data_IF_457598489532
#
_entry.id   IF_457598489532
#
_cell.length_a   1.000
_cell.length_b   1.000
_cell.length_c   1.000
_cell.angle_alpha   90.00
_cell.angle_beta   90.00
_cell.angle_gamma   90.00
#
_symmetry.space_group_name_H-M   'P 1'
#
loop_
_entity.id
_entity.type
_entity.pdbx_description
1 polymer ?
#
# COMPACT_ATOMS: atom_id res chain seq x y z
N UNK A 1 -6.58 21.03 -11.48
CA UNK A 1 -5.74 19.95 -11.90
C UNK A 1 -7.15 18.82 -12.09
N UNK A 2 -7.37 17.92 -13.05
CA UNK A 2 -8.62 17.14 -13.26
C UNK A 2 -8.28 15.91 -12.39
N UNK A 3 -8.84 16.12 -11.01
CA UNK A 3 -8.78 14.52 -10.10
C UNK A 3 -8.86 12.93 -10.88
N UNK A 4 -7.65 12.74 -11.78
CA UNK A 4 -8.18 11.87 -12.38
C UNK A 4 -7.66 10.42 -11.91
N UNK A 5 -9.38 9.63 -12.10
CA UNK A 5 -8.97 8.18 -11.32
C UNK A 5 -7.89 6.99 -11.91
N UNK A 6 -6.72 6.49 -10.96
CA UNK A 6 -5.89 5.33 -12.06
C UNK A 6 -6.53 4.33 -11.66
N UNK A 7 -7.29 3.92 -10.74
CA UNK A 7 -7.81 2.62 -9.91
C UNK A 7 -9.16 2.83 -9.70
N UNK A 8 -10.62 2.28 -10.32
CA UNK A 8 -11.57 2.38 -9.58
C UNK A 8 -12.53 0.59 -9.36
N UNK A 9 -12.85 0.91 -8.58
CA UNK A 9 -13.56 -1.14 -8.49
C UNK A 9 -14.84 -0.94 -8.38
N UNK A 10 -15.81 -1.24 -8.68
CA UNK A 10 -17.33 -1.48 -9.07
C UNK A 10 -17.74 -3.18 -8.81
N UNK A 11 -18.94 -2.64 -7.63
CA UNK A 11 -19.86 -3.84 -7.34
C UNK A 11 -18.72 -5.10 -7.04
N UNK A 12 -17.81 -5.16 -6.00
CA UNK A 12 -16.58 -6.09 -6.00
C UNK A 12 -17.26 -6.98 -4.88
N UNK A 13 -17.80 -7.96 -5.42
CA UNK A 13 -17.63 -9.03 -4.37
C UNK A 13 -16.24 -10.24 -4.23
N UNK A 14 -16.27 -10.24 -3.05
CA UNK A 14 -14.71 -10.93 -2.53
C UNK A 14 -15.15 -12.26 -1.03
N UNK A 15 -14.67 -13.22 -1.29
CA UNK A 15 -14.87 -14.39 -0.04
C UNK A 15 -13.93 -15.35 -0.55
N UNK A 16 -13.68 -15.73 1.23
CA UNK A 16 -12.50 -16.61 0.81
C UNK A 16 -12.91 -18.07 1.64
N UNK A 17 -13.45 -19.18 0.38
CA UNK A 17 -14.07 -20.24 0.55
C UNK A 17 -15.46 -20.12 0.32
N UNK A 18 -16.09 -20.34 1.02
CA UNK A 18 -17.92 -19.87 1.24
C UNK A 18 -18.06 -18.32 2.39
N UNK A 19 -17.36 -18.18 2.73
CA UNK A 19 -17.79 -16.90 3.90
C UNK A 19 -17.10 -16.35 2.88
N UNK A 20 -18.10 -14.86 3.01
CA UNK A 20 -18.53 -13.58 2.27
C UNK A 20 -17.79 -12.32 3.11
N UNK A 21 -16.71 -11.89 2.45
CA UNK A 21 -16.13 -10.82 3.35
C UNK A 21 -16.16 -9.47 2.97
N UNK A 22 -16.28 -9.09 1.51
CA UNK A 22 -16.62 -8.23 1.04
C UNK A 22 -17.72 -8.16 0.23
N UNK A 23 -19.12 -7.44 -0.24
CA UNK A 23 -20.46 -7.43 -0.85
C UNK A 23 -19.99 -6.38 -1.41
N UNK A 24 -20.65 -6.06 -2.54
CA UNK A 24 -21.33 -5.47 -3.50
C UNK A 24 -20.30 -3.70 -3.43
N UNK A 25 -18.98 -3.86 -3.21
CA UNK A 25 -18.25 -2.59 -2.72
C UNK A 25 -17.87 -1.51 -3.90
N UNK A 26 -18.20 -0.59 -3.68
CA UNK A 26 -17.31 0.49 -4.85
C UNK A 26 -16.18 1.39 -4.34
N UNK A 27 -15.05 1.73 -4.74
CA UNK A 27 -14.17 2.49 -4.40
C UNK A 27 -13.22 2.99 -5.81
N UNK A 28 -13.33 4.03 -5.74
CA UNK A 28 -12.39 4.92 -6.70
C UNK A 28 -10.78 5.43 -5.56
N UNK A 29 -9.42 4.95 -6.66
CA UNK A 29 -8.34 5.75 -6.04
C UNK A 29 -8.26 7.22 -7.13
N UNK A 30 -7.17 8.00 -6.80
CA UNK A 30 -6.75 8.97 -7.47
C UNK A 30 -5.33 9.11 -7.65
N UNK A 31 -5.11 9.57 -9.13
CA UNK A 31 -3.58 9.38 -9.50
C UNK A 31 -3.02 10.40 -8.88
N UNK A 32 -1.62 9.82 -7.80
CA UNK A 32 -0.39 10.74 -7.55
C UNK A 32 -0.91 10.81 -5.69
N UNK A 33 -2.11 10.46 -5.34
CA UNK A 33 -2.49 10.57 -3.99
C UNK A 33 -2.03 9.36 -2.81
N UNK A 34 -1.71 9.48 -1.95
CA UNK A 34 -1.35 8.70 -0.78
C UNK A 34 -3.48 8.80 -0.10
N UNK A 35 -3.53 7.22 -0.38
CA UNK A 35 -4.88 6.98 -0.09
C UNK A 35 -5.16 5.80 1.49
N UNK A 36 -5.16 6.24 2.03
CA UNK A 36 -4.98 5.27 3.51
C UNK A 36 -6.45 4.44 3.93
N UNK A 37 -6.13 3.24 3.97
CA UNK A 37 -7.65 2.46 4.31
C UNK A 37 -8.09 2.35 6.22
N UNK A 38 -8.33 2.56 6.67
CA UNK A 38 -8.39 2.31 8.17
C UNK A 38 -10.00 1.78 8.39
N UNK A 39 -10.07 1.26 9.42
CA UNK A 39 -11.04 0.36 9.73
C UNK A 39 -10.97 -0.67 10.88
N UNK A 40 -11.36 -1.29 11.64
CA UNK A 40 -11.51 -2.60 12.89
C UNK A 40 -11.01 -3.68 12.37
N UNK A 41 -10.15 -4.50 13.21
CA UNK A 41 -9.88 -5.82 12.39
C UNK A 41 -10.58 -6.53 12.06
N UNK A 42 -10.12 -7.21 10.86
CA UNK A 42 -11.27 -8.34 10.25
C UNK A 42 -12.53 -7.55 9.17
N UNK A 43 -12.03 -6.86 9.22
CA UNK A 43 -13.12 -5.77 8.10
C UNK A 43 -12.93 -6.04 6.83
N UNK A 44 -12.16 -6.60 6.35
CA UNK A 44 -11.73 -6.46 5.16
C UNK A 44 -11.44 -5.71 4.41
N UNK A 45 -9.99 -5.08 4.51
CA UNK A 45 -9.15 -4.43 4.37
C UNK A 45 -8.47 -5.15 3.49
N UNK A 46 -7.28 -6.06 4.37
CA UNK A 46 -6.54 -6.77 3.12
C UNK A 46 -6.92 -7.71 2.15
N UNK A 47 -8.15 -8.11 2.64
CA UNK A 47 -9.25 -8.72 1.38
C UNK A 47 -9.46 -7.82 -0.02
N UNK A 48 -9.10 -6.50 0.61
CA UNK A 48 -9.77 -5.37 -0.50
C UNK A 48 -8.56 -5.38 -1.51
N UNK A 49 -7.67 -5.14 -1.03
CA UNK A 49 -5.96 -5.21 -1.58
C UNK A 49 -5.81 -6.55 -2.06
N UNK A 50 -6.12 -7.92 -1.88
CA UNK A 50 -6.18 -8.70 -2.27
C UNK A 50 -7.06 -9.14 -3.63
N UNK A 51 -8.06 -8.66 -3.54
CA UNK A 51 -8.88 -8.59 -4.73
C UNK A 51 -8.16 -7.76 -5.67
N UNK A 52 -8.23 -6.15 -5.51
CA UNK A 52 -7.65 -5.52 -6.38
C UNK A 52 -6.46 -5.98 -6.48
N UNK A 53 -5.68 -6.74 -6.26
CA UNK A 53 -4.06 -7.16 -6.75
C UNK A 53 -4.12 -8.75 -7.60
N UNK A 54 -5.55 -9.12 -7.60
CA UNK A 54 -6.00 -10.29 -7.91
C UNK A 54 -5.17 -11.61 -7.74
N UNK A 55 -5.01 -11.16 -6.41
CA UNK A 55 -4.41 -12.60 -5.07
C UNK A 55 -5.35 -13.00 -4.96
N UNK A 56 -6.88 -12.82 -4.75
CA UNK A 56 -8.08 -13.47 -4.26
C UNK A 56 -8.79 -12.83 -5.85
N UNK A 57 -8.96 -14.05 -6.01
CA UNK A 57 -10.52 -13.87 -7.25
C UNK A 57 -11.33 -13.46 -6.25
N UNK A 58 -12.17 -12.28 -7.48
CA UNK A 58 -13.41 -11.90 -7.31
C UNK A 58 -14.58 -12.52 -7.47
N UNK A 59 -15.52 -12.84 -6.92
CA UNK A 59 -16.77 -13.46 -7.26
C UNK A 59 -17.97 -12.71 -8.49
N UNK A 60 -17.93 -11.52 -8.25
CA UNK A 60 -18.56 -10.24 -8.96
C UNK A 60 -17.83 -9.14 -9.52
N UNK A 61 -18.06 -8.40 -9.81
CA UNK A 61 -17.85 -6.70 -10.13
C UNK A 61 -16.59 -6.31 -11.45
N UNK A 62 -16.02 -5.40 -10.75
CA UNK A 62 -14.79 -5.22 -11.93
C UNK A 62 -14.09 -4.16 -11.70
N UNK A 63 -12.61 -4.40 -12.12
CA UNK A 63 -11.72 -3.58 -11.74
C UNK A 63 -10.87 -2.80 -12.41
N UNK A 64 -10.53 -1.61 -12.69
CA UNK A 64 -10.45 -0.86 -13.87
C UNK A 64 -9.21 -0.45 -13.43
N UNK A 65 -8.38 -0.45 -14.36
CA UNK A 65 -7.09 0.14 -13.67
C UNK A 65 -6.10 0.85 -15.25
N UNK A 66 -5.85 2.14 -14.89
CA UNK A 66 -5.32 2.85 -16.09
C UNK A 66 -6.42 3.04 -17.05
N UNK A 67 -7.51 3.46 -17.08
CA UNK A 67 -8.69 2.83 -18.04
C UNK A 67 -8.93 1.49 -18.69
N UNK A 68 -8.23 0.51 -18.11
CA UNK A 68 -8.27 -1.03 -18.49
C UNK A 68 -8.78 -1.42 -17.78
N UNK A 69 -9.83 -2.52 -17.85
CA UNK A 69 -10.31 -3.42 -17.49
C UNK A 69 -8.86 -4.69 -17.13
N UNK A 70 -8.84 -4.57 -15.69
CA UNK A 70 -8.22 -5.67 -14.87
C UNK A 70 -8.25 -7.24 -15.31
N UNK A 71 -9.74 -7.96 -16.14
CA UNK A 71 -9.83 -8.65 -16.18
C UNK A 71 -9.39 -8.86 -17.62
N UNK A 72 -9.43 -8.23 -18.44
CA UNK A 72 -8.73 -8.29 -19.94
C UNK A 72 -7.29 -8.38 -20.09
N UNK A 73 -6.49 -8.10 -19.23
CA UNK A 73 -4.94 -8.07 -18.87
C UNK A 73 -4.28 -9.35 -18.63
N UNK A 74 -3.34 -9.74 -18.72
CA UNK A 74 -2.46 -11.04 -18.03
C UNK A 74 -1.96 -10.36 -16.67
N UNK A 75 -1.43 -11.61 -15.84
CA UNK A 75 -0.82 -11.37 -14.62
C UNK A 75 0.49 -10.56 -14.87
N UNK A 76 1.33 -10.56 -16.07
CA UNK A 76 2.72 -9.88 -16.32
C UNK A 76 2.21 -8.46 -16.66
N UNK A 77 1.38 -8.31 -17.46
CA UNK A 77 0.52 -6.59 -17.97
C UNK A 77 0.34 -5.70 -16.40
N UNK A 78 -0.71 -7.12 -15.50
CA UNK A 78 -0.91 -6.26 -14.10
C UNK A 78 0.17 -5.67 -13.43
N UNK A 79 1.29 -6.56 -13.25
CA UNK A 79 2.79 -6.53 -12.60
C UNK A 79 3.55 -5.30 -13.08
N UNK A 80 3.25 -5.01 -14.52
CA UNK A 80 3.98 -3.52 -14.79
C UNK A 80 2.87 -1.85 -14.29
N UNK A 81 2.00 -2.47 -13.76
CA UNK A 81 1.04 -1.33 -13.46
C UNK A 81 0.53 -0.86 -11.83
N UNK A 82 0.64 -2.30 -11.36
CA UNK A 82 0.44 -2.31 -9.99
C UNK A 82 1.20 -3.10 -8.91
N UNK A 83 1.99 -2.93 -8.11
CA UNK A 83 3.27 -3.40 -7.43
C UNK A 83 1.92 -3.75 -6.48
N UNK A 84 2.05 -5.10 -5.23
CA UNK A 84 1.67 -4.92 -3.85
C UNK A 84 2.31 -5.75 -3.25
N UNK A 85 2.64 -5.02 -2.15
CA UNK A 85 3.53 -5.65 -0.69
C UNK A 85 2.52 -5.92 0.46
N UNK A 86 2.48 -7.93 0.58
CA UNK A 86 1.45 -8.09 1.77
C UNK A 86 2.15 -7.75 3.33
N UNK A 87 0.92 -7.97 3.99
CA UNK A 87 2.03 -8.01 5.39
C UNK A 87 2.68 -8.65 5.62
N UNK A 88 2.91 -9.51 5.52
CA UNK A 88 3.61 -10.62 5.66
C UNK A 88 4.84 -11.24 4.74
N UNK A 89 5.89 -10.96 4.14
CA UNK A 89 6.81 -11.29 3.11
C UNK A 89 8.17 -11.78 3.65
N UNK A 90 8.05 -12.92 3.22
CA UNK A 90 8.90 -13.94 4.05
C UNK A 90 10.52 -13.79 2.43
N UNK A 91 11.43 -13.84 2.57
CA UNK A 91 12.40 -14.52 1.96
C UNK A 91 13.59 -15.66 2.51
N UNK A 92 14.12 -16.57 1.04
CA UNK A 92 14.71 -17.58 1.63
C UNK A 92 15.85 -17.16 2.63
N UNK A 93 16.54 -18.15 3.43
CA UNK A 93 17.56 -17.87 4.43
C UNK A 93 18.59 -17.19 4.17
N UNK A 94 18.92 -17.46 2.70
CA UNK A 94 20.52 -16.89 2.47
C UNK A 94 20.47 -15.98 1.20
N UNK A 95 18.93 -15.79 1.14
CA UNK A 95 18.87 -14.20 0.24
C UNK A 95 19.18 -13.17 0.39
N UNK A 96 20.29 -12.23 -0.21
CA UNK A 96 20.78 -11.12 -0.19
C UNK A 96 19.53 -10.06 0.00
N UNK A 97 19.91 -8.84 0.41
CA UNK A 97 19.14 -7.38 -0.03
C UNK A 97 19.05 -7.20 -1.78
N UNK A 98 19.54 -7.88 -2.45
CA UNK A 98 19.90 -7.54 -4.35
C UNK A 98 18.94 -8.58 -3.92
N UNK A 99 19.08 -9.54 -3.96
CA UNK A 99 18.67 -10.98 -4.64
C UNK A 99 17.02 -10.26 -4.33
N UNK A 100 16.59 -10.09 -3.17
CA UNK A 100 14.96 -9.53 -2.46
C UNK A 100 14.52 -8.70 -3.71
N UNK A 101 15.28 -7.24 -4.33
CA UNK A 101 15.12 -6.34 -4.31
C UNK A 101 14.67 -6.49 -6.06
N UNK A 102 16.20 -7.52 -6.49
CA UNK A 102 15.83 -8.20 -7.98
C UNK A 102 14.44 -9.09 -8.32
N UNK A 103 13.60 -9.18 -7.01
CA UNK A 103 12.43 -10.33 -7.75
C UNK A 103 11.00 -9.19 -8.47
N UNK A 104 11.39 -7.94 -7.83
CA UNK A 104 10.20 -7.10 -8.26
C UNK A 104 10.73 -6.88 -9.75
N UNK A 105 12.22 -6.63 -10.56
CA UNK A 105 12.21 -6.87 -11.83
C UNK A 105 12.09 -7.77 -12.37
N UNK A 106 10.99 -8.93 -11.97
CA UNK A 106 10.51 -10.16 -13.09
C UNK A 106 9.51 -10.00 -13.82
N UNK A 107 8.63 -8.91 -13.72
CA UNK A 107 7.63 -8.66 -14.93
C UNK A 107 8.48 -8.24 -16.02
N UNK A 108 9.10 -7.93 -15.51
CA UNK A 108 10.07 -7.42 -16.80
C UNK A 108 11.25 -8.60 -17.68
N UNK A 109 11.70 -9.62 -16.94
CA UNK A 109 12.22 -10.57 -17.24
C UNK A 109 11.69 -11.10 -18.80
N UNK A 110 12.69 -10.89 -19.43
CA UNK A 110 12.29 -11.83 -21.05
C UNK A 110 13.52 -13.01 -21.20
N UNK A 111 12.81 -14.05 -21.87
CA UNK A 111 13.68 -14.98 -22.12
C UNK A 111 15.30 -14.51 -23.00
N UNK A 112 15.33 -13.82 -23.44
CA UNK A 112 16.30 -12.94 -24.36
C UNK A 112 17.23 -12.02 -23.37
N UNK A 113 18.77 -12.59 -23.12
CA UNK A 113 19.46 -12.00 -22.09
C UNK A 113 20.26 -10.63 -22.09
N UNK A 114 19.43 -9.73 -23.08
CA UNK A 114 20.03 -8.42 -23.54
C UNK A 114 19.79 -7.10 -22.52
N UNK A 115 18.85 -7.66 -21.29
CA UNK A 115 18.79 -6.02 -20.87
C UNK A 115 19.53 -6.24 -19.01
N UNK A 116 20.26 -7.15 -18.52
CA UNK A 116 21.08 -7.45 -17.19
C UNK A 116 21.36 -6.41 -16.70
N UNK A 117 22.32 -5.49 -17.36
CA UNK A 117 23.29 -4.19 -17.02
C UNK A 117 22.25 -3.17 -17.24
N UNK A 118 20.83 -3.24 -17.31
CA UNK A 118 20.29 -1.93 -17.45
C UNK A 118 19.32 -2.71 -15.77
N UNK A 119 18.46 -3.66 -15.96
CA UNK A 119 18.38 -4.21 -14.44
C UNK A 119 18.58 -3.86 -13.16
N UNK A 120 20.40 -4.22 -13.56
CA UNK A 120 21.25 -3.94 -12.40
C UNK A 120 20.77 -2.58 -11.76
N UNK A 121 21.08 -1.52 -13.34
CA UNK A 121 20.97 0.06 -12.61
C UNK A 121 19.86 0.46 -11.93
N UNK A 122 18.39 -0.28 -12.39
CA UNK A 122 17.44 0.02 -11.71
C UNK A 122 17.61 -0.55 -10.17
N UNK A 123 17.34 -1.82 -9.70
CA UNK A 123 18.07 -2.13 -8.41
C UNK A 123 19.03 -1.47 -7.81
N UNK A 124 19.93 -0.71 -8.22
CA UNK A 124 21.66 0.07 -7.16
C UNK A 124 20.37 1.63 -7.18
N UNK A 125 19.64 1.69 -8.02
CA UNK A 125 19.28 3.43 -7.78
C UNK A 125 18.21 2.91 -6.98
N UNK A 126 17.20 1.76 -6.78
CA UNK A 126 15.99 1.82 -5.80
C UNK A 126 16.66 1.75 -4.59
N UNK A 127 18.10 0.57 -4.96
CA UNK A 127 18.73 0.64 -3.01
C UNK A 127 19.17 1.56 -2.76
N UNK A 128 19.83 2.53 -3.24
CA UNK A 128 19.88 4.14 -3.48
C UNK A 128 18.80 5.01 -2.37
N UNK A 129 17.76 5.24 -3.33
CA UNK A 129 16.34 5.49 -2.68
C UNK A 129 16.04 5.24 -1.30
N UNK A 130 16.11 3.67 -0.77
CA UNK A 130 16.22 3.46 0.20
C UNK A 130 17.19 3.09 1.22
N UNK A 131 18.32 3.83 1.06
CA UNK A 131 19.25 3.63 1.60
C UNK A 131 19.84 2.47 2.36
N UNK A 132 19.96 1.19 1.29
CA UNK A 132 20.30 -0.02 1.49
C UNK A 132 21.61 -0.24 0.74
N UNK A 133 22.08 0.60 -0.56
CA UNK A 133 22.86 -0.04 -1.38
C UNK A 133 23.97 -0.25 -0.85
N UNK A 134 24.44 0.17 0.28
CA UNK A 134 26.00 -0.34 1.12
C UNK A 134 25.43 -1.58 1.76
N UNK A 135 24.15 -2.13 1.65
CA UNK A 135 24.03 -3.28 2.41
C UNK A 135 23.45 -4.56 1.43
N UNK A 136 23.74 -4.14 -0.08
CA UNK A 136 23.00 -4.86 -0.55
C UNK A 136 23.18 -6.68 -0.64
N UNK A 137 24.66 -6.63 -0.55
CA UNK A 137 25.30 -7.68 -0.43
C UNK A 137 24.87 -8.58 0.85
N UNK A 138 24.38 -7.91 1.49
CA UNK A 138 24.26 -8.76 2.88
C UNK A 138 22.71 -9.67 3.08
N UNK A 139 22.84 -11.04 3.53
CA UNK A 139 22.07 -11.74 3.49
C UNK A 139 20.42 -10.52 4.51
N UNK A 140 19.04 -10.85 4.25
CA UNK A 140 18.29 -10.34 4.73
C UNK A 140 17.94 -10.57 6.06
N UNK A 141 18.20 -12.04 6.31
CA UNK A 141 18.12 -12.52 8.05
C UNK A 141 18.73 -11.15 8.83
N UNK A 142 20.15 -10.74 8.52
CA UNK A 142 20.68 -10.08 9.40
C UNK A 142 20.69 -8.51 9.75
N UNK A 143 19.69 -8.46 8.80
CA UNK A 143 18.75 -6.79 8.92
C UNK A 143 18.12 -6.93 10.05
N UNK A 144 18.11 -5.64 10.62
CA UNK A 144 17.21 -4.88 11.60
C UNK A 144 15.57 -5.04 11.26
N UNK A 145 14.44 -5.23 12.16
CA UNK A 145 13.13 -5.16 11.72
C UNK A 145 12.95 -3.54 10.21
N UNK A 146 13.19 -2.39 10.85
CA UNK A 146 13.19 -1.43 9.79
C UNK A 146 13.76 -1.78 8.36
N UNK A 147 15.36 -2.04 8.26
CA UNK A 147 15.86 -2.62 7.36
C UNK A 147 15.33 -3.77 6.59
N UNK A 148 14.67 -4.70 7.15
CA UNK A 148 13.89 -5.65 6.50
C UNK A 148 12.41 -4.66 5.67
N UNK A 149 11.83 -4.11 6.40
CA UNK A 149 10.91 -3.35 5.66
C UNK A 149 11.16 -2.17 4.53
N UNK A 150 12.11 -1.90 4.37
CA UNK A 150 12.64 -0.87 3.60
C UNK A 150 13.38 -1.69 1.99
N UNK A 151 13.51 -3.24 2.50
CA UNK A 151 13.84 -4.23 1.48
C UNK A 151 12.56 -4.44 0.75
N UNK A 152 11.90 -4.90 1.18
CA UNK A 152 10.45 -5.47 1.07
C UNK A 152 9.57 -4.02 0.58
N UNK A 153 9.50 -2.55 0.55
CA UNK A 153 9.13 -1.77 -0.56
C UNK A 153 10.42 -1.00 -1.01
N UNK A 154 11.34 -1.72 -1.31
CA UNK A 154 12.57 -1.27 -2.33
C UNK A 154 12.42 -2.44 -3.23
N UNK A 155 11.84 -3.42 -2.98
CA UNK A 155 11.16 -4.71 -4.20
C UNK A 155 10.01 -4.43 -4.57
N UNK A 156 9.02 -3.69 -3.78
CA UNK A 156 7.94 -3.48 -4.55
C UNK A 156 7.89 -1.96 -5.56
N UNK A 157 9.50 -1.57 -5.47
CA UNK A 157 9.56 0.03 -5.97
C UNK A 157 10.24 -0.02 -7.07
N UNK A 158 10.92 -1.57 -7.13
CA UNK A 158 11.42 -2.28 -8.76
C UNK A 158 11.12 -2.53 -9.32
N UNK A 159 9.84 -2.66 -9.32
CA UNK A 159 8.93 -2.68 -10.05
C UNK A 159 8.44 -1.75 -10.98
N UNK A 160 8.72 -0.50 -10.79
CA UNK A 160 8.57 0.75 -11.15
C UNK A 160 7.08 0.97 -11.69
N UNK A 161 6.01 0.69 -11.11
CA UNK A 161 4.44 0.69 -11.39
C UNK A 161 4.30 2.16 -10.89
N UNK A 162 2.87 2.76 -12.13
CA UNK A 162 1.74 3.96 -11.19
C UNK A 162 1.28 3.66 -9.80
N UNK A 163 0.87 2.22 -9.73
CA UNK A 163 0.36 2.34 -8.42
C UNK A 163 1.03 1.31 -7.11
N UNK A 164 1.18 0.89 -6.31
CA UNK A 164 1.83 0.31 -5.01
C UNK A 164 0.30 0.30 -4.04
N UNK A 165 0.07 -1.16 -3.63
CA UNK A 165 -0.44 -1.40 -2.90
C UNK A 165 0.48 -1.65 -1.45
N UNK A 166 -0.01 -1.47 -0.09
CA UNK A 166 0.75 -2.04 0.87
C UNK A 166 -0.14 -2.19 2.06
N UNK A 167 -0.35 -3.84 2.50
CA UNK A 167 -0.78 -3.74 3.41
C UNK A 167 -0.18 -4.24 4.52
N UNK A 168 -0.36 -3.07 5.59
CA UNK A 168 0.27 -2.74 6.91
C UNK A 168 1.73 -2.27 7.00
N UNK A 169 2.06 -1.69 6.21
CA UNK A 169 3.86 -1.20 5.73
C UNK A 169 4.95 -1.08 7.52
N UNK A 170 4.17 -0.97 8.16
CA UNK A 170 4.11 -0.26 9.36
C UNK A 170 4.60 -1.45 10.12
N UNK A 171 4.26 -2.70 10.15
CA UNK A 171 3.38 -4.06 11.19
C UNK A 171 5.12 -4.08 11.82
N UNK A 172 4.97 -4.37 13.15
CA UNK A 172 6.28 -5.04 14.08
C UNK A 172 7.76 -3.99 14.02
N UNK A 173 7.30 -2.76 13.82
CA UNK A 173 8.10 -1.54 13.77
C UNK A 173 8.20 -0.86 14.79
N UNK A 174 8.82 -0.50 15.89
CA UNK A 174 8.73 0.44 16.34
C UNK A 174 8.43 2.27 16.03
N UNK A 175 7.77 3.07 16.67
CA UNK A 175 7.67 4.11 16.04
C UNK A 175 8.37 4.73 15.19
N UNK A 176 9.79 4.91 15.55
CA UNK A 176 10.95 4.93 14.94
C UNK A 176 10.57 5.07 13.44
N UNK A 177 11.02 3.55 13.30
CA UNK A 177 11.18 3.12 12.27
C UNK A 177 9.87 3.10 11.26
N UNK A 178 8.97 3.59 11.88
CA UNK A 178 7.39 3.33 10.83
C UNK A 178 7.42 5.13 10.42
N UNK A 179 7.25 5.97 11.44
CA UNK A 179 7.39 7.16 10.58
C UNK A 179 8.57 7.03 10.04
N UNK A 180 9.79 6.51 9.94
CA UNK A 180 11.10 6.40 8.80
C UNK A 180 10.64 6.05 7.30
N UNK A 181 9.72 4.94 7.37
CA UNK A 181 9.03 4.12 6.81
C UNK A 181 8.21 4.67 5.81
N UNK A 182 7.41 5.60 6.41
CA UNK A 182 6.40 6.39 5.76
C UNK A 182 6.56 7.51 5.18
N UNK A 183 7.57 8.55 5.74
CA UNK A 183 8.12 9.38 5.22
C UNK A 183 8.68 9.10 4.19
N UNK A 184 9.59 7.77 3.97
CA UNK A 184 10.13 7.67 3.11
C UNK A 184 9.12 7.14 1.69
N UNK A 185 8.04 6.65 1.61
CA UNK A 185 6.66 6.53 1.31
C UNK A 185 6.43 7.89 0.34
N UNK A 186 6.22 8.88 1.17
CA UNK A 186 5.61 10.54 1.12
C UNK A 186 6.62 10.73 0.00
N UNK A 187 7.79 10.53 0.38
CA UNK A 187 8.92 11.30 -0.36
C UNK A 187 9.09 10.69 -1.67
N UNK A 188 8.94 9.00 -2.19
CA UNK A 188 8.37 8.73 -3.49
C UNK A 188 7.45 9.12 -4.17
N UNK A 189 6.56 8.91 -3.20
CA UNK A 189 5.14 9.68 -3.81
C UNK A 189 4.90 11.06 -4.73
N UNK A 190 5.90 11.77 -3.31
CA UNK A 190 6.00 13.02 -4.31
C UNK A 190 6.94 13.36 -5.53
N UNK A 191 8.26 12.63 -5.53
CA UNK A 191 9.50 12.77 -6.17
C UNK A 191 8.90 11.50 -7.89
N UNK A 192 8.07 10.86 -7.54
CA UNK A 192 7.75 10.11 -8.72
C UNK A 192 6.67 9.91 -9.12
N UNK A 193 5.60 10.88 -8.47
CA UNK A 193 3.84 10.55 -8.82
C UNK A 193 3.44 9.70 -8.70
N UNK A 194 4.23 9.17 -8.07
CA UNK A 194 3.86 7.19 -7.58
C UNK A 194 1.86 7.28 -6.64
N UNK A 195 1.19 6.83 -7.12
CA UNK A 195 0.10 6.46 -6.35
C UNK A 195 0.32 5.16 -4.98
N UNK A 196 -0.18 5.81 -4.01
CA UNK A 196 0.23 4.20 -3.03
C UNK A 196 -1.17 4.54 -2.51
N UNK A 197 -1.48 3.31 -2.09
CA UNK A 197 -2.51 2.70 -1.11
C UNK A 197 -2.39 1.81 -0.11
N UNK A 198 -2.61 1.92 0.85
CA UNK A 198 -1.91 1.16 2.10
C UNK A 198 -3.00 1.24 3.17
N UNK A 199 -2.98 0.56 4.17
CA UNK A 199 -3.63 -0.18 5.42
C UNK A 199 -3.04 0.46 6.60
N UNK A 200 -3.31 1.19 7.24
CA UNK A 200 -2.78 1.71 8.27
C UNK A 200 -4.00 1.37 9.52
N UNK A 201 -2.91 1.27 10.98
CA UNK A 201 -3.81 0.73 12.37
C UNK A 201 -3.78 2.03 13.01
N UNK A 202 -2.76 3.08 13.05
CA UNK A 202 -2.82 4.50 14.05
C UNK A 202 -2.82 5.20 12.91
N UNK A 203 -4.26 5.75 13.83
CA UNK A 203 -5.03 6.98 13.24
C UNK A 203 -4.47 8.19 12.93
N UNK A 204 -3.25 8.17 13.78
CA UNK A 204 -2.70 9.33 13.76
C UNK A 204 -1.81 9.62 12.63
N UNK A 205 -1.04 8.74 12.56
CA UNK A 205 -0.02 8.32 11.22
C UNK A 205 -0.91 8.09 10.21
N UNK A 206 -2.56 7.68 10.16
CA UNK A 206 -3.15 7.54 8.66
C UNK A 206 -3.31 8.83 8.46
N UNK A 207 -3.59 9.92 9.59
CA UNK A 207 -4.34 11.20 9.33
C UNK A 207 -2.91 12.17 8.75
N UNK A 208 -1.87 11.51 9.15
CA UNK A 208 -0.47 12.51 9.24
C UNK A 208 -0.23 12.30 7.73
N UNK A 209 -0.21 11.14 6.93
CA UNK A 209 0.53 10.59 5.67
C UNK A 209 -0.33 10.40 4.85
N UNK A 210 -2.10 10.17 5.04
CA UNK A 210 -3.29 10.28 3.84
C UNK A 210 -3.20 11.62 2.82
N UNK A 211 -3.75 11.39 1.68
CA UNK A 211 -4.34 12.33 1.28
C UNK A 211 -5.63 12.41 1.50
N UNK A 212 -6.20 11.41 1.45
CA UNK A 212 -7.08 10.83 1.72
C UNK A 212 -7.68 9.36 1.89
N UNK A 213 -8.45 9.30 3.04
CA UNK A 213 -9.04 8.16 3.99
C UNK A 213 -10.14 7.72 3.17
N UNK A 214 -10.47 6.15 4.20
CA UNK A 214 -11.16 5.52 3.32
C UNK A 214 -11.96 4.56 4.60
N UNK A 215 -13.15 5.03 5.80
CA UNK A 215 -13.22 4.01 6.65
C UNK A 215 -13.69 2.71 6.43
N UNK A 216 -13.78 1.69 6.23
CA UNK A 216 -14.20 0.01 6.22
C UNK A 216 -14.70 -0.35 7.47
N UNK A 217 -16.08 -0.87 7.41
CA UNK A 217 -16.69 -1.49 8.77
C UNK A 217 -17.52 -2.65 7.75
N UNK A 218 -17.30 -3.49 8.47
CA UNK A 218 -17.99 -4.79 8.02
C UNK A 218 -18.02 -5.02 6.24
N UNK A 219 -16.72 -5.28 5.73
CA UNK A 219 -17.03 -5.80 4.82
C UNK A 219 -17.41 -4.38 3.66
N UNK A 220 -17.54 -3.38 4.32
CA UNK A 220 -18.55 -2.08 3.45
C UNK A 220 -17.26 -1.16 3.74
N UNK A 221 -17.42 0.04 2.70
CA UNK A 221 -17.05 1.54 3.40
C UNK A 221 -18.08 2.11 3.45
N UNK A 222 -17.31 2.69 4.70
CA UNK A 222 -18.90 3.71 5.04
C UNK A 222 -18.38 5.01 4.86
N UNK A 223 -17.45 5.50 4.87
CA UNK A 223 -16.70 6.94 4.84
C UNK A 223 -15.72 6.82 3.74
N UNK A 224 -15.76 8.23 3.23
CA UNK A 224 -14.45 8.42 2.60
C UNK A 224 -14.33 10.17 2.41
N UNK A 225 -13.19 10.53 2.08
CA UNK A 225 -13.04 11.85 1.86
C UNK A 225 -11.20 11.99 2.68
N UNK A 226 -10.87 13.42 3.23
CA UNK A 226 -9.84 13.91 3.14
C UNK A 226 -9.79 13.65 5.10
N UNK A 227 -8.55 13.80 5.43
CA UNK A 227 -8.17 13.45 6.91
C UNK A 227 -9.32 14.55 7.99
N UNK A 228 -9.13 15.97 7.60
CA UNK A 228 -10.28 16.50 8.46
C UNK A 228 -11.69 16.01 7.88
N UNK A 229 -12.44 15.42 6.83
CA UNK A 229 -13.51 15.18 7.37
C UNK A 229 -13.99 13.53 7.88
N UNK A 230 -12.82 12.81 8.10
CA UNK A 230 -12.99 11.51 8.58
C UNK A 230 -12.60 11.46 9.86
N UNK A 231 -11.25 12.53 10.36
CA UNK A 231 -11.15 12.04 11.58
C UNK A 231 -11.87 13.06 12.63
N UNK A 232 -13.26 12.76 12.64
CA UNK A 232 -14.25 13.56 13.47
C UNK A 232 -14.70 12.37 14.52
N UNK A 233 -15.39 12.76 15.82
CA UNK A 233 -15.58 11.91 17.00
C UNK A 233 -16.54 11.18 16.73
N UNK A 234 -17.84 11.36 15.73
CA UNK A 234 -19.07 10.43 15.55
C UNK A 234 -18.28 9.68 14.46
N UNK A 235 -17.54 9.51 13.24
CA UNK A 235 -16.84 9.14 12.69
C UNK A 235 -16.45 8.10 13.03
N UNK A 236 -15.20 7.94 14.05
CA UNK A 236 -14.70 7.32 14.70
C UNK A 236 -15.22 6.62 15.66
N UNK A 237 -16.24 7.26 16.45
CA UNK A 237 -17.54 5.96 16.98
C UNK A 237 -18.06 5.37 16.37
N UNK A 238 -18.49 5.57 15.04
CA UNK A 238 -19.63 4.49 14.18
C UNK A 238 -18.06 3.07 13.47
N UNK A 239 -17.06 3.84 13.55
CA UNK A 239 -16.03 2.91 12.58
C UNK A 239 -15.39 2.49 13.79
N UNK A 240 -14.81 2.62 15.31
CA UNK A 240 -14.34 2.01 15.67
C UNK A 240 -14.90 1.64 17.33
N UNK A 241 -16.28 2.21 17.21
CA UNK A 241 -16.87 2.20 18.86
C UNK A 241 -15.72 3.06 19.72
N UNK A 242 -15.00 3.96 19.32
CA UNK A 242 -14.36 4.99 20.56
C UNK A 242 -14.73 6.00 20.51
N UNK A 243 -14.59 6.69 21.76
CA UNK A 243 -15.11 8.17 22.09
C UNK A 243 -13.41 9.07 21.62
N UNK A 244 -13.35 9.89 20.65
CA UNK A 244 -12.44 10.46 20.63
C UNK A 244 -12.49 11.60 20.58
N UNK A 245 -11.52 12.58 21.13
CA UNK A 245 -10.78 13.73 21.67
C UNK A 245 -9.79 14.36 19.76
N UNK A 246 -10.50 15.46 19.33
CA UNK A 246 -9.82 15.74 18.04
C UNK A 246 -9.24 17.02 18.27
N UNK A 247 -8.02 16.78 18.35
CA UNK A 247 -7.16 18.51 18.25
C UNK A 247 -6.43 18.42 16.56
N UNK A 248 -5.95 19.09 16.62
CA UNK A 248 -5.16 19.82 14.80
C UNK A 248 -3.83 19.45 15.62
N UNK A 249 -2.79 19.02 14.47
CA UNK A 249 -0.98 19.29 14.71
C UNK A 249 -0.74 20.79 14.35
N UNK A 250 0.21 20.90 15.04
CA UNK A 250 0.10 22.64 14.94
C UNK A 250 1.42 22.90 14.00
N UNK A 251 1.98 21.75 13.32
CA UNK A 251 2.99 21.75 12.11
C UNK A 251 2.00 21.78 10.84
N UNK A 252 1.11 20.77 10.55
CA UNK A 252 0.51 20.50 9.44
C UNK A 252 -0.38 20.65 8.99
N UNK A 253 -1.26 21.62 9.66
CA UNK A 253 -2.73 21.13 10.54
C UNK A 253 -3.84 20.35 10.03
N UNK A 254 -3.31 18.81 10.19
CA UNK A 254 -3.86 17.70 10.19
C UNK A 254 -4.54 17.71 11.62
N UNK A 255 -5.55 16.80 11.62
CA UNK A 255 -6.41 16.06 12.60
C UNK A 255 -5.41 14.84 13.33
N UNK A 256 -5.41 15.22 14.57
CA UNK A 256 -4.71 14.28 15.34
C UNK A 256 -5.85 13.90 17.00
N UNK A 257 -5.71 12.15 17.21
CA UNK A 257 -6.24 12.17 18.04
C UNK A 257 -5.72 12.28 19.26
N UNK A 258 -6.08 12.76 19.87
CA UNK A 258 -5.13 13.50 21.74
C UNK A 258 -5.61 12.54 22.68
N UNK A 259 -7.10 11.81 22.09
CA UNK A 259 -7.60 11.09 23.32
C UNK A 259 -8.92 10.23 22.87
N UNK A 260 -8.48 9.03 22.99
CA UNK A 260 -9.91 8.01 22.87
C UNK A 260 -10.03 7.18 24.31
N UNK A 261 -11.67 6.59 24.76
CA UNK A 261 -11.79 5.64 25.53
C UNK A 261 -12.76 5.13 24.81
#
# INVERSE_FOLDING_TARGET
MTNKEILSVKDISLSYQQRKIIKQLDVSFIEGNISVIIGPNGCGKSTLLKGISRLLKKESGQIVLDDLNMDDLSTKEIAKKLAFLPQSATAPEDATVRDVVELGRYPYQSMLKKKAADEKIIVDEVLSQVNLLELAEQPVKNLSGGQKQRVWVAMALAQKTAVVLLDEPTTYLDLGHQIDVLNLLKELNKTNQMTIIMVLHDLNLASRFADYMIGMKDGKILYQGSPKEIMTPPILQDLFAINAIIGEDPIDQKPICLRFD
#
